data_IF_970569070685
#
_entry.id   IF_970569070685
#
_cell.length_a   1.000
_cell.length_b   1.000
_cell.length_c   1.000
_cell.angle_alpha   90.00
_cell.angle_beta   90.00
_cell.angle_gamma   90.00
#
_symmetry.space_group_name_H-M   'P 1'
#
loop_
_entity.id
_entity.type
_entity.pdbx_description
1 polymer ?
#
# COMPACT_ATOMS: atom_id res chain seq x y z
N UNK A 1 -9.03 -6.78 -11.59
CA UNK A 1 -9.96 -4.99 -11.18
C UNK A 1 -9.29 -4.53 -10.27
N UNK A 2 -9.49 -2.97 -10.49
CA UNK A 2 -9.00 -2.36 -8.62
C UNK A 2 -9.63 -1.79 -8.20
N UNK A 3 -10.08 -2.47 -6.99
CA UNK A 3 -11.05 -2.07 -5.88
C UNK A 3 -10.82 -0.65 -4.95
N UNK A 4 -9.85 -0.06 -5.23
CA UNK A 4 -9.69 1.21 -4.73
C UNK A 4 -8.88 2.13 -5.56
N UNK A 5 -10.04 3.24 -6.05
CA UNK A 5 -9.18 4.32 -6.81
C UNK A 5 -8.61 5.49 -5.70
N UNK A 6 -8.12 6.36 -6.74
CA UNK A 6 -7.52 7.61 -6.36
C UNK A 6 -8.56 8.51 -5.29
N UNK A 7 -9.53 8.33 -5.55
CA UNK A 7 -10.36 9.08 -5.12
C UNK A 7 -11.22 8.97 -3.71
N UNK A 8 -10.79 6.86 -3.57
CA UNK A 8 -11.33 6.10 -2.58
C UNK A 8 -10.45 6.85 -1.59
N UNK A 9 -9.29 7.04 -1.65
CA UNK A 9 -8.21 6.91 -0.71
C UNK A 9 -8.66 7.81 0.58
N UNK A 10 -7.96 7.82 1.94
CA UNK A 10 -8.59 8.78 2.75
C UNK A 10 -7.58 9.66 3.22
N UNK A 11 -6.22 9.52 2.78
CA UNK A 11 -5.40 10.39 2.98
C UNK A 11 -4.48 11.42 1.67
N UNK A 12 -4.26 12.03 1.99
CA UNK A 12 -3.23 13.12 0.93
C UNK A 12 -1.76 12.38 0.25
N UNK A 13 -1.31 12.02 -1.09
CA UNK A 13 -0.34 11.60 -1.13
C UNK A 13 0.45 12.44 -2.53
N UNK A 14 1.12 12.24 -2.42
CA UNK A 14 1.69 13.24 -3.94
C UNK A 14 1.71 11.88 -4.83
N UNK A 15 1.07 12.10 -5.41
CA UNK A 15 1.01 11.92 -7.07
C UNK A 15 2.14 12.12 -8.41
N UNK A 16 3.66 12.13 -7.75
CA UNK A 16 4.41 12.07 -8.66
C UNK A 16 4.36 10.52 -10.10
N UNK A 17 4.34 11.09 -11.15
CA UNK A 17 4.28 10.04 -12.32
C UNK A 17 6.00 10.07 -12.05
N UNK A 18 6.09 8.32 -11.25
CA UNK A 18 7.56 8.04 -11.91
C UNK A 18 8.01 8.56 -13.13
N UNK A 19 8.77 9.46 -13.58
CA UNK A 19 9.43 8.86 -15.20
C UNK A 19 9.38 7.92 -15.95
N UNK A 20 9.09 7.46 -16.55
CA UNK A 20 9.56 6.43 -17.38
C UNK A 20 11.04 6.06 -17.78
N UNK A 21 11.91 6.90 -17.43
CA UNK A 21 13.23 6.48 -16.92
C UNK A 21 13.47 6.18 -15.48
N UNK A 22 13.03 5.71 -14.69
CA UNK A 22 13.43 5.67 -13.35
C UNK A 22 13.78 4.16 -13.69
N UNK A 23 15.18 3.55 -13.19
CA UNK A 23 15.35 2.31 -12.79
C UNK A 23 14.55 1.31 -11.47
N UNK A 24 13.81 2.13 -10.91
CA UNK A 24 12.52 1.70 -10.15
C UNK A 24 11.99 0.29 -10.75
N UNK A 25 11.36 0.89 -11.98
CA UNK A 25 10.30 0.59 -12.81
C UNK A 25 10.72 -1.17 -13.35
N UNK A 26 12.13 -0.95 -13.31
CA UNK A 26 13.12 -2.20 -14.21
C UNK A 26 13.43 -3.07 -13.40
N UNK A 27 13.88 -2.68 -12.00
CA UNK A 27 14.79 -3.33 -10.53
C UNK A 27 13.63 -4.23 -9.90
N UNK A 28 13.95 -5.19 -10.07
CA UNK A 28 13.79 -6.35 -8.60
C UNK A 28 12.04 -6.29 -7.78
N UNK A 29 11.05 -7.18 -8.02
CA UNK A 29 10.37 -7.25 -7.00
C UNK A 29 10.16 -7.24 -5.90
N UNK A 30 11.29 -7.58 -5.10
CA UNK A 30 11.61 -8.19 -3.73
C UNK A 30 11.99 -6.98 -2.77
N UNK A 31 12.87 -6.26 -3.38
CA UNK A 31 13.47 -5.48 -2.99
C UNK A 31 12.78 -3.57 -3.04
N UNK A 32 11.67 -3.40 -3.72
CA UNK A 32 10.55 -2.51 -3.75
C UNK A 32 10.32 -2.26 -2.36
N UNK A 33 10.82 -0.99 -1.85
CA UNK A 33 10.07 -0.37 -0.61
C UNK A 33 8.77 0.49 -0.69
N UNK A 34 7.61 0.26 -0.21
CA UNK A 34 7.04 0.79 -0.20
C UNK A 34 6.97 2.37 0.17
N UNK A 35 6.82 3.60 -0.47
CA UNK A 35 6.77 5.33 -0.38
C UNK A 35 5.13 5.13 0.27
N UNK A 36 4.99 5.14 1.38
CA UNK A 36 4.06 5.70 2.19
C UNK A 36 3.27 7.35 1.77
N UNK A 37 4.46 8.16 0.95
CA UNK A 37 3.69 9.20 0.66
C UNK A 37 3.48 9.64 -1.08
N UNK A 38 3.74 8.59 -1.46
CA UNK A 38 3.60 8.38 -2.71
C UNK A 38 2.30 7.91 -3.17
N UNK A 39 1.14 8.06 -4.36
CA UNK A 39 -0.54 7.41 -3.66
C UNK A 39 -0.76 6.30 -4.73
N UNK A 40 0.16 6.23 -6.10
CA UNK A 40 0.34 5.27 -6.99
C UNK A 40 1.31 3.88 -6.22
N UNK A 41 1.77 4.33 -5.40
CA UNK A 41 2.43 3.11 -4.94
C UNK A 41 1.57 2.60 -3.53
N UNK A 42 1.00 3.04 -2.68
CA UNK A 42 0.41 2.53 -1.52
C UNK A 42 -1.26 2.43 -2.37
N UNK A 43 -1.74 3.09 -3.58
CA UNK A 43 -3.16 2.26 -4.11
C UNK A 43 -2.70 1.11 -4.81
N UNK A 44 -1.59 0.75 -5.35
CA UNK A 44 -0.92 -0.22 -6.12
C UNK A 44 -1.11 -1.45 -4.75
N UNK A 45 -0.38 -1.00 -3.76
CA UNK A 45 -0.33 -2.17 -3.02
C UNK A 45 -1.98 -2.24 -2.63
N UNK A 46 -2.27 -1.77 -2.18
CA UNK A 46 -3.51 -2.24 -1.84
C UNK A 46 -4.56 -2.58 -2.10
N UNK A 47 -4.69 -2.30 -3.56
CA UNK A 47 -5.25 -3.16 -4.84
C UNK A 47 -4.53 -4.42 -4.90
N UNK A 48 -3.63 -4.78 -4.83
CA UNK A 48 -2.80 -5.95 -4.65
C UNK A 48 -3.16 -6.73 -3.38
N UNK A 49 -3.16 -6.17 -2.27
CA UNK A 49 -3.23 -6.87 -1.16
C UNK A 49 -4.97 -7.32 -1.08
N UNK A 50 -6.13 -6.39 -1.53
CA UNK A 50 -7.24 -6.46 -1.79
C UNK A 50 -7.45 -7.83 -2.66
N UNK A 51 -6.53 -7.68 -3.75
CA UNK A 51 -7.08 -8.90 -4.74
C UNK A 51 -6.28 -10.37 -3.91
N UNK A 52 -5.34 -10.52 -3.50
CA UNK A 52 -4.53 -11.60 -2.35
C UNK A 52 -5.58 -12.00 -1.68
N UNK A 53 -6.02 -10.83 -0.77
CA UNK A 53 -7.24 -11.17 0.26
C UNK A 53 -8.66 -11.62 0.05
N UNK A 54 -8.69 -11.78 -1.42
CA UNK A 54 -10.18 -11.44 -1.87
C UNK A 54 -11.39 -10.63 -1.34
N UNK A 55 -11.07 -9.55 -1.07
CA UNK A 55 -11.80 -8.28 -0.34
C UNK A 55 -12.38 -8.15 -1.37
N UNK A 56 -14.11 -8.31 -1.04
CA UNK A 56 -15.33 -7.80 -1.98
C UNK A 56 -15.27 -6.03 -1.53
N UNK A 57 -15.38 -5.88 -0.42
CA UNK A 57 -15.46 -4.29 -0.23
C UNK A 57 -13.60 -3.78 0.23
N UNK A 58 -14.56 -2.54 0.31
CA UNK A 58 -13.21 -1.12 0.05
C UNK A 58 -13.05 -0.87 1.60
N UNK A 59 -13.89 -1.72 2.32
CA UNK A 59 -13.50 -0.81 3.70
C UNK A 59 -12.15 -1.71 4.43
N UNK A 60 -11.89 -2.95 4.44
CA UNK A 60 -10.88 -3.67 4.78
C UNK A 60 -9.39 -3.02 4.12
N UNK A 61 -10.09 -2.52 2.67
CA UNK A 61 -8.67 -1.76 1.80
C UNK A 61 -8.08 -0.44 2.39
N UNK A 62 -9.35 0.69 2.70
CA UNK A 62 -9.28 1.70 3.48
C UNK A 62 -8.70 1.48 5.08
N UNK A 63 -9.14 0.64 5.57
CA UNK A 63 -8.24 -0.06 7.16
C UNK A 63 -6.63 -0.04 6.94
N UNK A 64 -6.31 -0.73 5.87
CA UNK A 64 -5.12 -1.06 5.45
C UNK A 64 -4.35 0.22 5.36
N UNK A 65 -4.89 1.03 4.91
CA UNK A 65 -3.91 2.34 4.62
C UNK A 65 -4.23 2.99 5.56
N UNK A 66 -4.84 3.52 6.03
CA UNK A 66 -5.02 4.06 7.80
C UNK A 66 -3.45 3.15 8.71
N UNK A 67 -3.63 2.02 8.67
CA UNK A 67 -2.42 1.05 9.30
C UNK A 67 -1.45 1.21 8.85
N UNK A 68 -0.81 1.54 7.72
CA UNK A 68 0.02 2.09 6.76
C UNK A 68 0.35 3.24 6.98
N UNK A 69 -0.43 4.09 7.24
CA UNK A 69 -0.40 5.97 7.05
C UNK A 69 0.40 6.45 8.71
N UNK A 70 -0.48 5.86 9.82
CA UNK A 70 -0.94 6.36 11.08
C UNK A 70 -0.16 5.23 11.93
N UNK A 71 -0.05 4.07 11.88
CA UNK A 71 1.02 3.07 12.97
C UNK A 71 1.73 1.89 12.12
N UNK A 72 2.29 2.26 11.02
CA UNK A 72 3.51 1.62 10.68
C UNK A 72 4.65 1.88 11.03
N UNK A 73 5.79 1.29 11.55
CA UNK A 73 6.68 1.31 12.36
C UNK A 73 7.80 2.10 10.58
N UNK A 74 8.71 3.14 10.89
CA UNK A 74 9.50 3.72 9.97
C UNK A 74 10.74 2.80 9.50
N UNK A 75 10.62 1.67 10.21
CA UNK A 75 11.34 0.67 10.13
C UNK A 75 11.03 -0.36 8.86
N UNK A 76 9.75 -0.11 8.88
CA UNK A 76 9.01 -1.36 7.94
C UNK A 76 8.79 -0.28 6.95
N UNK A 77 9.25 -0.95 5.85
CA UNK A 77 9.23 -0.09 4.55
C UNK A 77 8.71 -1.10 3.75
N UNK A 78 9.78 -2.76 3.34
CA UNK A 78 9.60 -3.32 2.10
C UNK A 78 8.11 -3.95 1.91
N UNK A 79 7.60 -4.11 1.18
CA UNK A 79 6.23 -4.71 0.55
C UNK A 79 5.89 -6.04 1.40
N UNK A 80 7.00 -6.59 1.59
CA UNK A 80 6.62 -8.24 2.23
C UNK A 80 6.37 -7.95 3.58
N UNK A 81 7.51 -6.83 4.17
CA UNK A 81 7.39 -6.72 5.75
C UNK A 81 6.04 -5.64 6.37
N UNK A 82 5.72 -4.87 5.37
CA UNK A 82 4.52 -3.95 5.55
C UNK A 82 3.15 -5.10 5.40
N UNK A 83 3.10 -6.01 4.41
CA UNK A 83 2.49 -6.83 4.53
C UNK A 83 2.05 -7.73 5.75
N UNK A 84 3.21 -8.25 5.96
CA UNK A 84 3.25 -9.09 7.29
C UNK A 84 2.82 -8.34 8.71
N UNK A 85 3.00 -7.25 8.68
CA UNK A 85 3.10 -6.40 9.75
C UNK A 85 1.15 -5.92 9.66
N UNK A 86 0.92 -6.15 8.52
CA UNK A 86 -0.57 -5.35 8.56
C UNK A 86 -1.18 -7.05 9.11
N UNK A 87 -0.84 -7.94 8.56
CA UNK A 87 -1.69 -9.12 9.13
C UNK A 87 -1.50 -9.16 10.31
N UNK A 88 0.04 -9.56 11.01
CA UNK A 88 -0.40 -9.55 12.32
C UNK A 88 -0.92 -8.22 13.28
N UNK A 89 -1.07 -6.97 12.83
CA UNK A 89 -1.83 -6.26 13.35
C UNK A 89 -2.96 -6.13 12.82
N UNK A 90 -3.63 -7.01 12.37
CA UNK A 90 -5.12 -6.96 11.76
C UNK A 90 -5.98 -6.69 13.10
N UNK A 91 -5.72 -7.42 13.73
CA UNK A 91 -6.88 -7.69 15.09
C UNK A 91 -6.41 -6.80 15.97
N UNK A 92 -5.24 -5.99 16.27
CA UNK A 92 -5.28 -5.34 16.98
C UNK A 92 -5.45 -3.76 17.57
N UNK A 93 -6.04 -3.57 15.56
CA UNK A 93 -6.51 -2.08 15.32
C UNK A 93 -8.13 -2.54 15.01
N UNK A 94 -9.27 -2.55 15.51
CA UNK A 94 -10.33 -2.67 15.10
C UNK A 94 -10.55 -1.53 14.35
#
# INVERSE_FOLDING_TARGET
>A
MALLNRSDLQFQYAWSALSPDDPRITGKPDSTLLNRHEGYEVLSFLNRLAHASKWDTKSPALKAERLIKNHLPGDVRSHKNVWQWLVDNWNRYQ
#
